data_IF_576105421597
#
_entry.id   IF_576105421597
#
_cell.length_a   1.000
_cell.length_b   1.000
_cell.length_c   1.000
_cell.angle_alpha   90.00
_cell.angle_beta   90.00
_cell.angle_gamma   90.00
#
_symmetry.space_group_name_H-M   'P 1'
#
loop_
_entity.id
_entity.type
_entity.pdbx_description
1 polymer ?
#
# COMPACT_ATOMS: atom_id res chain seq x y z
N UNK A 1 17.81 -8.41 -9.59
CA UNK A 1 17.90 -7.73 -7.89
C UNK A 1 18.45 -9.05 -7.19
N UNK A 2 19.45 -8.39 -6.20
CA UNK A 2 19.36 -9.74 -5.42
C UNK A 2 18.55 -9.28 -4.19
N UNK A 3 18.03 -10.80 -4.19
CA UNK A 3 16.99 -11.02 -3.12
C UNK A 3 17.54 -10.72 -1.29
N UNK A 4 19.12 -11.14 -1.48
CA UNK A 4 19.66 -11.23 0.36
C UNK A 4 19.91 -8.95 0.80
N UNK A 5 19.78 -8.36 -0.43
CA UNK A 5 19.35 -7.04 -0.27
C UNK A 5 17.75 -6.28 0.36
N UNK A 6 17.15 -7.00 -0.11
CA UNK A 6 15.92 -6.84 0.67
C UNK A 6 15.21 -7.75 1.86
N UNK A 7 15.20 -7.28 3.14
CA UNK A 7 14.84 -7.97 4.34
C UNK A 7 13.69 -7.25 4.96
N UNK A 8 12.31 -7.14 4.33
CA UNK A 8 11.65 -6.82 4.90
C UNK A 8 11.05 -7.31 6.02
N UNK A 9 10.78 -6.15 7.03
CA UNK A 9 10.43 -6.54 8.05
C UNK A 9 8.53 -6.69 8.64
N UNK A 10 8.21 -6.12 7.30
CA UNK A 10 6.37 -5.69 7.32
C UNK A 10 6.31 -6.36 6.28
N UNK A 11 4.87 -7.00 6.32
CA UNK A 11 4.20 -7.30 4.81
C UNK A 11 2.88 -6.79 5.59
N UNK A 12 2.36 -5.76 4.26
CA UNK A 12 0.79 -5.30 4.53
C UNK A 12 -0.04 -6.02 3.53
N UNK A 13 -1.03 -7.04 3.28
CA UNK A 13 -1.48 -7.67 2.18
C UNK A 13 -3.19 -7.43 2.42
N UNK A 14 -3.64 -7.54 1.02
CA UNK A 14 -5.59 -7.40 1.06
C UNK A 14 -6.36 -8.99 2.14
N UNK A 15 -5.33 -9.55 2.66
CA UNK A 15 -5.35 -10.70 2.95
C UNK A 15 -5.45 -11.57 2.25
N UNK A 16 -5.08 -12.09 0.74
CA UNK A 16 -4.95 -12.96 0.12
C UNK A 16 -3.84 -14.24 0.38
N UNK A 17 -4.27 -15.03 0.70
CA UNK A 17 -3.25 -16.11 1.33
C UNK A 17 -2.16 -16.69 0.62
N UNK A 18 -2.69 -16.27 -0.86
CA UNK A 18 -1.88 -16.32 -1.97
C UNK A 18 -0.68 -15.77 -1.87
N UNK A 19 -0.92 -14.41 -1.29
CA UNK A 19 0.05 -13.21 -1.44
C UNK A 19 0.89 -13.62 0.45
N UNK A 20 0.49 -13.88 1.31
CA UNK A 20 0.72 -14.45 2.35
C UNK A 20 2.13 -15.73 2.02
N UNK A 21 1.45 -16.86 1.31
CA UNK A 21 2.17 -18.33 0.80
C UNK A 21 3.22 -17.40 -0.01
N UNK A 22 3.42 -16.94 -0.60
CA UNK A 22 4.53 -16.83 -1.79
C UNK A 22 4.96 -15.57 -1.01
N UNK A 23 5.12 -14.72 -0.30
CA UNK A 23 6.07 -13.82 0.40
C UNK A 23 7.15 -14.49 1.48
N UNK A 24 6.16 -15.54 2.36
CA UNK A 24 6.50 -16.46 3.07
C UNK A 24 8.00 -17.51 2.20
N UNK A 25 7.50 -18.20 1.32
CA UNK A 25 8.71 -18.69 0.28
C UNK A 25 9.84 -17.59 0.21
N UNK A 26 9.62 -16.16 -0.67
CA UNK A 26 10.56 -15.64 -0.90
C UNK A 26 11.45 -14.96 -0.04
N UNK A 27 11.06 -14.94 1.35
CA UNK A 27 11.72 -13.52 2.76
C UNK A 27 11.69 -14.30 3.49
N UNK A 28 11.33 -15.60 3.64
CA UNK A 28 11.12 -16.58 4.80
C UNK A 28 10.46 -16.27 6.06
N UNK A 29 9.84 -16.30 7.33
CA UNK A 29 8.97 -16.14 8.18
C UNK A 29 9.36 -15.02 9.14
N UNK A 30 10.54 -14.47 9.46
CA UNK A 30 10.78 -13.69 10.30
C UNK A 30 10.33 -11.99 9.78
N UNK A 31 8.59 -11.85 9.83
CA UNK A 31 8.14 -10.42 9.59
C UNK A 31 6.68 -10.47 10.34
N UNK A 32 6.50 -9.12 10.32
CA UNK A 32 4.97 -8.78 10.78
C UNK A 32 3.86 -8.27 10.07
N UNK A 33 3.08 -9.57 10.08
CA UNK A 33 2.10 -9.51 8.79
C UNK A 33 0.68 -8.36 9.44
N UNK A 34 0.44 -7.25 8.81
CA UNK A 34 -0.16 -6.60 9.13
C UNK A 34 -1.47 -6.22 8.25
N UNK A 35 -2.62 -6.17 8.53
CA UNK A 35 -3.69 -5.91 7.51
C UNK A 35 -3.42 -4.47 6.53
N UNK A 36 -3.46 -4.42 5.35
CA UNK A 36 -3.86 -3.33 5.25
C UNK A 36 -5.38 -2.64 5.39
N UNK A 37 -5.17 -1.66 6.43
CA UNK A 37 -6.31 -0.89 6.72
C UNK A 37 -7.34 -0.74 5.56
N UNK A 38 -6.93 0.20 4.41
CA UNK A 38 -8.17 0.48 3.04
C UNK A 38 -8.61 -0.91 3.05
N UNK A 39 -8.08 -1.97 2.83
CA UNK A 39 -8.63 -3.13 2.44
C UNK A 39 -9.70 -4.07 3.46
N UNK A 40 -8.95 -3.82 4.81
CA UNK A 40 -10.25 -4.35 5.50
C UNK A 40 -11.60 -2.75 5.85
N UNK A 41 -11.51 -1.29 5.54
CA UNK A 41 -12.94 -0.55 5.87
C UNK A 41 -13.40 -0.81 4.65
N UNK A 42 -13.31 -1.12 3.51
CA UNK A 42 -13.85 -1.34 2.07
C UNK A 42 -14.71 -2.25 2.44
N UNK A 43 -14.44 -3.45 3.40
CA UNK A 43 -14.94 -4.87 3.27
C UNK A 43 -15.92 -5.15 4.66
N UNK A 44 -15.54 -3.80 5.92
CA UNK A 44 -16.66 -3.46 6.63
C UNK A 44 -17.77 -2.72 5.99
N UNK A 45 -17.29 -2.12 5.48
CA UNK A 45 -18.95 -0.82 4.98
C UNK A 45 -19.46 -1.74 4.26
N UNK A 46 -20.00 -2.86 3.56
CA UNK A 46 -19.95 -3.90 3.53
C UNK A 46 -21.14 -4.59 4.90
N UNK A 47 -22.41 -4.48 5.03
CA UNK A 47 -23.10 -4.55 5.92
C UNK A 47 -23.38 -6.03 6.89
N UNK A 48 -23.38 -5.98 8.29
CA UNK A 48 -23.90 -6.75 8.95
C UNK A 48 -23.72 -7.81 9.34
N UNK A 49 -23.80 -9.10 8.22
CA UNK A 49 -22.97 -10.38 8.29
C UNK A 49 -22.04 -10.46 8.19
N UNK A 50 -20.70 -9.18 7.53
CA UNK A 50 -19.34 -9.61 7.69
C UNK A 50 -18.85 -8.67 9.13
N UNK A 51 -19.54 -8.39 9.82
CA UNK A 51 -19.15 -8.14 11.47
C UNK A 51 -19.07 -9.29 12.29
N UNK A 52 -19.98 -10.38 11.81
CA UNK A 52 -20.15 -11.56 13.07
C UNK A 52 -18.68 -12.06 11.93
N UNK A 53 -19.03 -12.67 10.42
CA UNK A 53 -17.67 -13.40 10.20
C UNK A 53 -16.45 -12.65 10.18
N UNK A 54 -16.38 -11.51 10.33
CA UNK A 54 -14.71 -10.63 10.80
C UNK A 54 -14.27 -10.66 12.09
N UNK A 55 -15.42 -10.81 13.27
CA UNK A 55 -14.90 -11.10 14.53
C UNK A 55 -14.51 -12.85 14.85
N UNK A 56 -15.61 -13.61 13.90
CA UNK A 56 -14.74 -14.76 14.01
C UNK A 56 -13.75 -15.53 13.29
N UNK A 57 -13.62 -14.90 11.90
CA UNK A 57 -12.37 -15.61 11.16
C UNK A 57 -11.50 -14.73 11.35
N UNK A 58 -11.45 -13.36 11.54
CA UNK A 58 -10.21 -12.08 11.30
C UNK A 58 -10.20 -12.07 12.62
N UNK A 59 -10.82 -11.35 13.44
CA UNK A 59 -10.15 -11.07 14.61
C UNK A 59 -9.78 -12.04 15.80
N UNK A 60 -9.69 -12.90 15.49
CA UNK A 60 -9.56 -14.07 16.55
C UNK A 60 -8.48 -14.44 16.02
N UNK A 61 -8.24 -14.87 14.93
CA UNK A 61 -6.59 -15.21 14.13
C UNK A 61 -5.39 -14.29 13.53
N UNK A 62 -6.11 -12.71 13.41
CA UNK A 62 -5.28 -12.01 12.96
C UNK A 62 -5.11 -10.50 13.97
N UNK A 63 -4.29 -10.33 14.75
CA UNK A 63 -3.92 -9.25 15.83
C UNK A 63 -3.38 -8.18 15.20
N UNK A 64 -3.79 -7.72 14.47
CA UNK A 64 -3.06 -6.56 13.81
C UNK A 64 -3.86 -5.93 13.06
N UNK A 65 -5.28 -4.86 13.45
CA UNK A 65 -6.42 -4.36 12.84
C UNK A 65 -5.92 -3.04 12.88
N UNK A 66 -5.58 -2.56 13.82
CA UNK A 66 -5.88 -1.27 14.61
C UNK A 66 -4.73 -0.41 14.23
N UNK A 67 -4.63 0.88 13.83
CA UNK A 67 -3.63 1.58 13.54
C UNK A 67 -2.05 1.79 14.95
N UNK A 68 -2.53 1.80 15.91
CA UNK A 68 -1.38 1.84 16.94
C UNK A 68 -0.27 0.58 16.89
N UNK A 69 -0.68 -1.04 16.11
CA UNK A 69 0.37 -1.58 15.93
C UNK A 69 1.52 -1.24 15.09
N UNK A 70 1.05 -0.31 14.06
CA UNK A 70 2.85 0.10 13.33
C UNK A 70 2.57 1.87 13.06
N UNK A 71 3.15 2.19 13.91
CA UNK A 71 3.68 3.79 14.14
C UNK A 71 3.90 3.76 12.76
N UNK A 72 4.07 4.95 12.00
CA UNK A 72 4.38 5.29 10.86
C UNK A 72 4.13 4.49 9.91
N UNK A 73 3.36 3.59 9.47
CA UNK A 73 2.08 2.94 8.36
C UNK A 73 1.62 3.94 8.20
N UNK A 74 0.82 4.27 6.85
CA UNK A 74 0.17 5.10 5.85
C UNK A 74 -1.51 4.49 6.87
N UNK A 75 -1.79 4.84 6.96
CA UNK A 75 -3.29 4.97 7.42
C UNK A 75 -4.20 5.49 6.32
N UNK A 76 -3.85 5.94 5.34
CA UNK A 76 -4.95 6.03 4.34
C UNK A 76 -4.50 5.50 2.85
N UNK A 77 -5.42 5.26 2.12
CA UNK A 77 -5.17 4.47 0.98
C UNK A 77 -4.85 5.80 -0.73
N UNK A 78 -4.38 6.86 0.02
CA UNK A 78 -4.35 7.94 -0.85
C UNK A 78 -3.32 7.64 -2.02
N UNK A 79 -1.97 7.03 -1.22
CA UNK A 79 -0.56 6.06 -2.46
C UNK A 79 -1.30 5.29 -3.03
N UNK A 80 -1.66 4.01 -2.72
CA UNK A 80 -2.33 2.44 -3.26
C UNK A 80 -3.58 3.28 -4.29
N UNK A 81 -4.51 4.26 -3.80
CA UNK A 81 -5.19 4.59 -4.96
C UNK A 81 -4.34 5.21 -6.21
N UNK A 82 -3.95 6.21 -5.31
CA UNK A 82 -2.82 7.06 -6.72
C UNK A 82 -2.17 5.86 -7.26
N UNK A 83 -1.38 5.52 -6.99
CA UNK A 83 -0.78 4.39 -7.65
C UNK A 83 -1.63 3.49 -8.92
N UNK A 84 -2.71 3.04 -7.56
CA UNK A 84 -3.20 2.12 -8.97
C UNK A 84 -4.18 3.15 -10.06
N UNK A 85 -4.21 4.46 -9.75
CA UNK A 85 -4.66 4.86 -10.95
C UNK A 85 -4.11 5.50 -12.16
N UNK A 86 -2.74 5.74 -11.69
CA UNK A 86 -1.41 5.75 -12.68
C UNK A 86 -1.04 4.58 -13.89
N UNK A 87 -1.42 3.44 -12.70
CA UNK A 87 -1.73 1.90 -13.91
C UNK A 87 -2.49 1.82 -14.15
N UNK A 88 -3.16 2.49 -14.54
CA UNK A 88 -5.04 2.39 -14.78
C UNK A 88 -5.10 3.19 -15.71
N UNK A 89 -4.59 4.33 -15.35
CA UNK A 89 -5.27 5.45 -16.72
C UNK A 89 -4.21 5.68 -17.61
N UNK A 90 -3.50 6.24 -16.94
CA UNK A 90 -1.78 6.74 -17.31
C UNK A 90 -1.26 5.50 -18.14
N UNK A 91 -1.20 4.04 -17.73
CA UNK A 91 -0.09 3.02 -18.17
C UNK A 91 -0.99 2.29 -18.93
N UNK A 92 -2.03 1.42 -18.87
CA UNK A 92 -2.93 0.47 -19.52
C UNK A 92 -4.11 0.79 -19.61
N UNK A 93 -4.58 1.95 -19.79
CA UNK A 93 -5.75 2.69 -19.97
C UNK A 93 -6.52 2.34 -19.95
N UNK A 94 -6.64 1.06 -18.65
CA UNK A 94 -7.70 0.21 -18.09
C UNK A 94 -8.30 -1.00 -19.38
N UNK A 95 -7.14 -1.25 -19.99
CA UNK A 95 -6.84 -2.60 -20.70
C UNK A 95 -6.38 -3.81 -20.33
N UNK A 96 -6.38 -5.08 -21.56
CA UNK A 96 -5.59 -6.24 -20.68
C UNK A 96 -4.89 -5.81 -21.98
N UNK A 97 -3.25 -6.49 -21.33
CA UNK A 97 -1.97 -5.95 -22.31
C UNK A 97 -1.00 -7.46 -22.43
N UNK A 98 -0.92 -8.14 -23.71
CA UNK A 98 -0.03 -9.02 -23.66
C UNK A 98 1.16 -8.83 -22.34
N UNK A 99 2.07 -9.89 -21.72
CA UNK A 99 2.66 -9.58 -20.90
C UNK A 99 3.90 -8.82 -21.25
N UNK A 100 4.39 -8.97 -22.07
CA UNK A 100 5.56 -8.21 -22.91
C UNK A 100 5.57 -6.86 -22.89
N UNK A 101 4.29 -6.36 -23.01
CA UNK A 101 3.24 -5.01 -23.16
C UNK A 101 3.29 -4.53 -22.17
N UNK A 102 3.06 -4.96 -20.80
CA UNK A 102 3.04 -4.92 -19.69
C UNK A 102 3.78 -4.78 -18.70
N UNK A 103 5.01 -5.69 -19.23
CA UNK A 103 6.48 -5.38 -18.67
C UNK A 103 6.90 -3.81 -18.92
N UNK A 104 6.95 -3.72 -20.09
CA UNK A 104 7.31 -2.09 -20.66
C UNK A 104 7.22 -0.68 -19.96
N UNK A 105 5.67 -1.28 -19.64
CA UNK A 105 4.90 -0.16 -19.27
C UNK A 105 5.19 -0.10 -17.78
N UNK A 106 5.16 -0.70 -17.20
CA UNK A 106 5.38 -1.45 -15.62
C UNK A 106 6.77 -0.94 -15.46
N UNK A 107 7.76 -1.25 -16.01
CA UNK A 107 8.97 -0.97 -16.09
C UNK A 107 9.15 0.60 -16.36
N UNK A 108 8.82 1.12 -17.37
CA UNK A 108 8.54 2.98 -17.66
C UNK A 108 7.66 3.55 -16.28
N UNK A 109 6.85 3.16 -15.58
CA UNK A 109 6.41 3.75 -14.64
C UNK A 109 7.15 3.66 -13.50
N UNK A 110 8.44 2.53 -13.35
CA UNK A 110 9.17 2.42 -12.29
C UNK A 110 10.51 3.57 -12.81
N UNK A 111 10.64 4.14 -13.77
CA UNK A 111 11.72 4.33 -14.34
C UNK A 111 11.41 6.28 -13.95
N UNK A 112 9.90 6.24 -14.34
CA UNK A 112 9.53 7.91 -14.37
C UNK A 112 9.52 7.88 -12.75
N UNK A 113 8.99 6.98 -11.84
CA UNK A 113 9.03 7.15 -10.26
C UNK A 113 10.54 7.57 -9.97
N UNK A 114 11.64 6.79 -10.40
CA UNK A 114 12.93 6.76 -10.20
C UNK A 114 13.55 8.72 -10.21
N UNK A 115 13.30 8.85 -11.41
CA UNK A 115 13.38 10.11 -12.04
C UNK A 115 13.11 11.21 -11.00
N UNK A 116 11.80 11.50 -11.05
CA UNK A 116 10.95 12.00 -10.00
C UNK A 116 11.38 12.18 -8.78
N UNK A 117 12.15 11.01 -8.30
CA UNK A 117 13.01 11.19 -6.48
C UNK A 117 14.31 11.63 -7.02
N UNK A 118 14.94 11.69 -7.94
CA UNK A 118 16.27 11.88 -7.89
C UNK A 118 16.74 13.17 -7.26
N UNK A 119 17.21 13.30 -6.31
CA UNK A 119 17.85 14.59 -5.36
C UNK A 119 18.70 15.68 -6.55
N UNK A 120 18.94 15.15 -7.63
CA UNK A 120 19.22 16.56 -8.80
C UNK A 120 18.32 16.15 -9.85
N UNK A 121 17.32 15.96 -9.76
CA UNK A 121 16.58 17.03 -10.49
C UNK A 121 15.82 18.23 -10.12
N UNK A 122 15.38 18.81 -11.35
CA UNK A 122 15.07 20.23 -11.20
C UNK A 122 13.46 20.28 -10.54
N UNK A 123 12.82 19.65 -11.02
CA UNK A 123 11.58 18.85 -10.21
C UNK A 123 11.24 17.50 -9.08
N UNK A 124 12.40 17.87 -8.37
CA UNK A 124 12.44 16.51 -7.43
C UNK A 124 10.94 16.84 -6.57
N UNK A 125 10.47 15.86 -6.70
CA UNK A 125 9.23 15.44 -5.94
C UNK A 125 9.82 14.50 -4.17
N UNK A 126 10.04 15.56 -3.15
CA UNK A 126 10.22 15.38 -2.10
C UNK A 126 9.37 15.10 -1.06
N UNK A 127 9.72 13.87 -0.58
CA UNK A 127 8.96 13.30 0.86
C UNK A 127 8.84 14.13 2.03
N UNK A 128 7.71 14.62 2.41
CA UNK A 128 7.43 15.03 3.80
C UNK A 128 7.66 14.06 4.86
N UNK A 129 9.08 14.69 5.36
CA UNK A 129 8.85 13.21 6.73
C UNK A 129 8.43 14.25 7.80
N UNK A 130 7.81 15.03 7.83
CA UNK A 130 7.18 15.64 8.84
C UNK A 130 5.53 16.09 8.76
N UNK A 131 4.69 16.05 8.94
CA UNK A 131 3.37 16.58 9.29
C UNK A 131 3.64 17.92 9.37
N UNK A 132 3.28 18.49 8.19
CA UNK A 132 3.21 20.30 7.83
C UNK A 132 2.00 20.73 8.69
N UNK A 133 2.04 21.59 9.90
CA UNK A 133 1.23 21.62 10.73
C UNK A 133 1.30 23.58 10.77
N UNK A 134 -0.04 24.04 11.12
CA UNK A 134 -0.09 25.41 10.50
C UNK A 134 -1.36 26.01 11.18
N UNK A 135 -1.64 26.77 12.59
CA UNK A 135 -2.92 27.03 12.44
C UNK A 135 -3.91 27.52 11.68
N UNK A 136 -3.64 28.23 10.77
CA UNK A 136 -4.44 27.93 9.63
C UNK A 136 -5.04 26.57 9.30
N UNK A 137 -4.17 25.81 8.75
CA UNK A 137 -4.61 24.06 8.34
C UNK A 137 -5.31 23.41 9.54
N UNK A 138 -5.32 23.51 10.68
CA UNK A 138 -6.17 23.42 11.64
C UNK A 138 -7.00 24.25 11.73
N UNK A 139 -7.42 25.57 11.48
CA UNK A 139 -8.85 26.64 11.27
C UNK A 139 -9.63 25.69 10.52
N UNK A 140 -8.80 25.73 9.24
CA UNK A 140 -9.55 24.86 7.95
C UNK A 140 -10.28 23.34 7.88
N UNK A 141 -9.43 22.50 9.03
CA UNK A 141 -10.20 21.01 9.37
C UNK A 141 -11.07 21.05 10.08
N UNK A 142 -11.41 22.14 10.80
CA UNK A 142 -12.14 22.39 11.86
C UNK A 142 -14.06 22.35 11.23
N UNK A 143 -14.03 22.58 9.99
CA UNK A 143 -15.43 22.92 9.66
C UNK A 143 -15.65 21.89 8.70
#
# INVERSE_FOLDING_TARGET
MNKDLLKPTTLIPDAADAIKNSFTNIFASSYNQIMCWTHMKRKVDNRGYFINYFHNEWLKTNDGWYEGIQVYSPSTNNALEATSRTIKDDGTFRERHVLSRFLTIASNIVNNWSIERDITSINENIFATEPTTSLELWTLSYQ
#
